data_IF_266981509850
#
_entry.id   IF_266981509850
#
_cell.length_a   1.000
_cell.length_b   1.000
_cell.length_c   1.000
_cell.angle_alpha   90.00
_cell.angle_beta   90.00
_cell.angle_gamma   90.00
#
_symmetry.space_group_name_H-M   'P 1'
#
loop_
_entity.id
_entity.type
_entity.pdbx_description
1 polymer ?
#
# COMPACT_ATOMS: atom_id res chain seq x y z
N UNK A 1 1.78 -16.29 2.78
CA UNK A 1 1.02 -15.72 2.39
C UNK A 1 -0.07 -16.05 1.44
N UNK A 2 -1.41 -15.20 1.97
CA UNK A 2 -2.35 -15.05 1.10
C UNK A 2 -2.81 -13.91 0.34
N UNK A 3 -2.96 -13.75 -0.87
CA UNK A 3 -3.88 -12.61 -1.76
C UNK A 3 -5.51 -12.82 -1.52
N UNK A 4 -6.01 -12.14 -0.66
CA UNK A 4 -7.83 -12.37 -0.56
C UNK A 4 -8.71 -10.28 -0.89
N UNK A 5 -8.87 -10.41 -2.12
CA UNK A 5 -9.92 -9.76 -2.07
C UNK A 5 -11.34 -9.83 -2.05
N UNK A 6 -11.68 -9.07 -0.93
CA UNK A 6 -13.04 -9.25 -0.28
C UNK A 6 -14.30 -8.27 -0.70
N UNK A 7 -15.34 -8.35 -1.12
CA UNK A 7 -16.29 -7.03 -1.52
C UNK A 7 -17.05 -7.03 -0.39
N UNK A 8 -17.05 -5.27 -0.28
CA UNK A 8 -18.10 -4.83 0.49
C UNK A 8 -18.61 -3.46 0.19
N UNK A 9 -19.78 -4.02 -0.17
CA UNK A 9 -20.86 -2.81 -0.44
C UNK A 9 -21.43 -2.29 0.48
N UNK A 10 -22.12 -1.64 0.67
CA UNK A 10 -23.13 -0.74 2.16
C UNK A 10 -24.26 -1.93 1.50
N UNK A 11 -24.86 -2.54 3.07
CA UNK A 11 -25.76 -3.62 2.56
C UNK A 11 -25.39 -5.32 1.85
N UNK A 12 -24.55 -5.41 1.70
CA UNK A 12 -23.73 -6.70 1.42
C UNK A 12 -23.37 -7.64 2.35
N UNK A 13 -23.57 -9.04 2.49
CA UNK A 13 -22.60 -9.61 3.33
C UNK A 13 -21.04 -9.66 2.31
N UNK A 14 -19.97 -9.49 3.92
CA UNK A 14 -18.50 -9.70 3.61
C UNK A 14 -18.48 -11.01 2.29
N UNK A 15 -18.24 -10.95 1.44
CA UNK A 15 -17.73 -12.46 0.67
C UNK A 15 -16.21 -12.23 0.14
N UNK A 16 -15.84 -13.31 0.17
CA UNK A 16 -14.20 -13.24 -0.97
C UNK A 16 -15.01 -13.71 -2.83
N UNK A 17 -14.41 -12.43 -2.97
CA UNK A 17 -14.26 -12.24 -4.48
C UNK A 17 -13.08 -12.64 -4.87
N UNK A 18 -11.90 -13.20 -4.58
CA UNK A 18 -11.11 -14.04 -5.34
C UNK A 18 -9.59 -14.36 -3.71
N UNK A 19 -9.17 -15.72 -4.20
CA UNK A 19 -8.00 -15.38 -2.92
C UNK A 19 -6.99 -16.74 -3.92
N UNK A 20 -5.69 -16.19 -3.76
CA UNK A 20 -4.76 -17.19 -4.35
C UNK A 20 -3.88 -17.45 -2.88
N UNK A 21 -3.24 -18.34 -2.88
CA UNK A 21 -2.12 -19.00 -2.29
C UNK A 21 -0.37 -18.98 -3.11
N UNK A 22 -0.94 -19.07 -4.87
CA UNK A 22 0.14 -19.55 -5.32
C UNK A 22 0.79 -18.05 -6.15
N UNK A 23 1.88 -17.93 -5.16
CA UNK A 23 2.17 -16.58 -5.25
C UNK A 23 3.56 -16.82 -5.21
N UNK A 24 4.01 -15.91 -5.74
CA UNK A 24 5.82 -16.48 -6.28
C UNK A 24 6.77 -16.16 -5.20
N UNK A 25 7.46 -17.07 -5.01
CA UNK A 25 8.46 -17.12 -3.89
C UNK A 25 9.44 -15.84 -3.64
N UNK A 26 9.85 -15.99 -5.16
CA UNK A 26 11.13 -14.74 -5.25
C UNK A 26 10.94 -13.23 -5.02
N UNK A 27 9.30 -13.32 -5.27
CA UNK A 27 8.64 -12.15 -5.22
C UNK A 27 8.05 -11.27 -3.90
N UNK A 28 7.78 -12.15 -3.02
CA UNK A 28 7.20 -12.26 -2.05
C UNK A 28 8.38 -12.12 -0.78
N UNK A 29 9.17 -12.47 -1.15
CA UNK A 29 11.05 -12.68 -0.12
C UNK A 29 10.95 -11.21 0.03
N UNK A 30 10.75 -10.23 -1.20
CA UNK A 30 11.09 -8.84 -0.60
C UNK A 30 10.45 -8.42 0.37
N UNK A 31 8.93 -8.55 0.15
CA UNK A 31 8.39 -8.26 0.93
C UNK A 31 8.34 -8.25 2.50
N UNK A 32 9.35 -9.65 2.90
CA UNK A 32 9.88 -9.83 4.11
C UNK A 32 11.28 -9.21 4.47
N UNK A 33 11.95 -8.28 3.87
CA UNK A 33 12.84 -7.60 3.91
C UNK A 33 12.61 -5.88 4.07
N UNK A 34 11.81 -5.76 3.95
CA UNK A 34 11.01 -4.01 4.25
C UNK A 34 11.27 -3.82 6.08
N UNK A 35 11.97 -3.32 6.38
CA UNK A 35 12.28 -2.65 7.54
C UNK A 35 11.37 -1.68 7.93
N UNK A 36 10.17 -2.23 8.79
CA UNK A 36 9.59 -1.59 9.55
C UNK A 36 9.19 -1.23 10.70
N UNK A 37 10.49 -1.15 11.02
CA UNK A 37 10.71 -0.20 12.33
C UNK A 37 11.13 1.05 12.10
N UNK A 38 11.87 1.32 10.60
CA UNK A 38 12.01 2.49 9.88
C UNK A 38 11.14 3.49 9.35
N UNK A 39 9.87 2.88 9.17
CA UNK A 39 8.99 3.61 8.56
C UNK A 39 8.00 4.58 9.62
N UNK A 40 7.28 5.41 9.03
CA UNK A 40 5.93 6.16 9.85
C UNK A 40 4.85 5.36 9.68
N UNK A 41 4.54 6.53 10.42
CA UNK A 41 2.77 5.75 10.19
C UNK A 41 1.64 6.08 9.30
N UNK A 42 2.15 7.41 8.80
CA UNK A 42 1.39 8.43 7.55
C UNK A 42 2.28 9.16 6.99
N UNK A 43 1.76 9.32 5.81
CA UNK A 43 2.54 10.06 4.34
C UNK A 43 1.61 9.85 3.53
N UNK A 44 1.53 11.39 3.36
CA UNK A 44 0.24 12.11 2.60
C UNK A 44 1.17 13.40 1.63
N UNK A 45 0.45 13.36 0.15
CA UNK A 45 0.51 14.49 -0.41
C UNK A 45 -0.56 15.55 -0.50
N UNK A 46 -0.41 16.11 -0.15
CA UNK A 46 -2.50 16.93 -0.01
C UNK A 46 -2.21 17.57 -1.46
N UNK A 47 -1.47 17.98 -1.80
CA UNK A 47 -1.53 18.50 -3.44
C UNK A 47 -2.16 17.48 -4.75
N UNK A 48 -2.83 16.18 -4.22
CA UNK A 48 -3.81 15.50 -4.83
C UNK A 48 -5.15 15.38 -3.88
N UNK A 49 -6.07 16.05 -4.62
CA UNK A 49 -7.05 16.26 -3.71
C UNK A 49 -7.78 15.19 -3.90
N UNK A 50 -8.31 14.55 -4.84
CA UNK A 50 -8.95 13.46 -4.54
C UNK A 50 -7.80 11.87 -5.38
N UNK A 51 -7.93 11.05 -4.47
CA UNK A 51 -7.40 9.80 -4.66
C UNK A 51 -7.31 8.71 -3.97
N UNK A 52 -6.10 7.93 -4.22
CA UNK A 52 -6.02 6.80 -3.55
C UNK A 52 -5.59 6.94 -2.04
N UNK A 53 -6.02 5.88 -1.05
CA UNK A 53 -5.44 6.19 0.24
C UNK A 53 -5.44 4.26 0.31
N UNK A 54 -3.88 4.02 0.86
CA UNK A 54 -3.67 2.44 0.65
C UNK A 54 -3.41 2.86 2.23
N UNK A 55 -3.72 1.60 2.64
CA UNK A 55 -3.34 0.71 4.65
C UNK A 55 -2.33 -0.41 4.00
N UNK A 56 -1.39 0.13 5.04
CA UNK A 56 -0.49 -1.44 5.32
C UNK A 56 -0.79 -1.57 6.68
N UNK A 57 -1.06 -2.81 6.71
CA UNK A 57 -0.93 -3.63 8.38
C UNK A 57 0.56 -4.42 8.06
N UNK A 58 1.61 -4.44 8.41
CA UNK A 58 2.64 -4.83 9.18
C UNK A 58 2.30 -6.38 10.57
N UNK A 59 2.57 -7.56 10.42
CA UNK A 59 2.57 -8.17 12.00
C UNK A 59 3.93 -9.13 11.50
N UNK A 60 4.66 -8.74 12.79
CA UNK A 60 5.96 -9.41 12.41
C UNK A 60 5.98 -9.78 14.17
N UNK A 61 6.50 -11.50 14.39
CA UNK A 61 5.92 -11.51 15.84
C UNK A 61 4.97 -11.16 16.40
N UNK A 62 5.44 -10.57 17.77
CA UNK A 62 4.48 -9.93 18.62
C UNK A 62 4.23 -8.49 18.13
N UNK A 63 4.49 -7.73 16.90
CA UNK A 63 4.43 -6.23 16.55
C UNK A 63 3.73 -6.27 15.43
N UNK A 64 2.75 -5.06 15.36
CA UNK A 64 1.79 -4.55 14.63
C UNK A 64 1.87 -3.15 14.15
N UNK A 65 2.29 -3.10 13.04
CA UNK A 65 2.23 -1.36 12.24
C UNK A 65 1.62 -1.34 11.43
N UNK A 66 0.60 -0.03 11.89
CA UNK A 66 -0.53 -0.07 10.43
C UNK A 66 0.30 1.20 9.99
N UNK A 67 0.15 1.66 8.69
CA UNK A 67 0.80 2.84 7.62
C UNK A 67 -0.25 3.01 6.90
N UNK A 68 -0.72 4.39 6.52
CA UNK A 68 -1.39 5.14 5.83
C UNK A 68 -0.59 5.73 4.75
N UNK A 69 -0.70 5.43 3.85
CA UNK A 69 -0.60 6.48 2.49
C UNK A 69 -1.35 7.12 1.37
N UNK A 70 -1.12 7.98 1.17
CA UNK A 70 -2.45 8.66 0.28
C UNK A 70 -1.55 9.73 -0.38
N UNK A 71 -1.78 9.47 -1.91
CA UNK A 71 -1.32 10.16 -3.12
C UNK A 71 0.40 10.25 -2.81
N UNK A 72 0.73 9.21 -2.53
CA UNK A 72 2.48 9.62 -2.03
C UNK A 72 2.94 8.18 -1.97
N UNK A 73 3.92 8.58 -3.28
CA UNK A 73 4.74 7.35 -3.62
C UNK A 73 5.74 7.25 -2.43
N UNK A 74 6.20 6.04 -1.88
CA UNK A 74 6.64 5.19 -0.73
C UNK A 74 8.04 4.60 -1.35
N UNK A 75 9.07 4.59 -1.86
CA UNK A 75 9.99 3.73 -2.37
C UNK A 75 10.04 2.54 -1.72
N UNK A 76 9.99 2.30 -0.30
CA UNK A 76 9.72 0.56 0.06
C UNK A 76 8.78 -0.25 -0.06
N UNK A 77 7.46 0.85 0.09
CA UNK A 77 6.14 0.04 -0.08
C UNK A 77 5.50 0.12 -0.87
N UNK A 78 5.62 1.31 -1.80
CA UNK A 78 4.70 1.17 -3.26
C UNK A 78 5.03 0.10 -4.05
N UNK A 79 6.37 -0.42 -3.82
CA UNK A 79 6.32 -2.33 -4.75
C UNK A 79 5.74 -2.88 -4.44
N UNK A 80 5.13 -3.07 -3.05
CA UNK A 80 4.20 -4.08 -3.29
C UNK A 80 2.68 -4.21 -3.77
N UNK A 81 2.22 -2.80 -4.31
CA UNK A 81 1.10 -2.75 -4.94
C UNK A 81 1.19 -3.27 -6.40
N UNK A 82 2.72 -2.62 -6.78
CA UNK A 82 3.00 -3.29 -8.19
C UNK A 82 3.31 -4.85 -7.98
N UNK A 83 3.74 -5.89 -7.32
CA UNK A 83 3.89 -7.20 -6.71
C UNK A 83 2.34 -7.55 -6.84
N UNK A 84 1.32 -7.34 -6.12
CA UNK A 84 0.01 -7.42 -5.69
C UNK A 84 -0.44 -7.58 -7.40
N UNK A 85 -0.19 -6.50 -8.32
CA UNK A 85 -0.94 -6.31 -9.32
C UNK A 85 -0.45 -7.19 -10.95
N UNK A 86 0.56 -7.61 -10.33
CA UNK A 86 1.23 -8.78 -11.06
C UNK A 86 1.09 -10.04 -10.82
N UNK A 87 0.42 -10.68 -9.66
CA UNK A 87 -0.48 -11.70 -9.42
C UNK A 87 -1.89 -11.83 -9.55
N UNK A 88 -2.39 -11.00 -9.78
CA UNK A 88 -3.80 -10.55 -9.85
C UNK A 88 -4.66 -10.88 -11.27
N UNK A 89 -5.69 -11.10 -11.36
CA UNK A 89 -6.43 -10.60 -12.74
C UNK A 89 -6.58 -9.81 -12.56
N UNK A 90 -6.84 -9.35 -14.15
CA UNK A 90 -6.99 -7.87 -14.30
C UNK A 90 -8.06 -7.26 -13.71
N UNK A 91 -9.20 -7.62 -13.49
CA UNK A 91 -10.17 -6.82 -12.95
C UNK A 91 -10.19 -6.72 -11.43
N UNK A 92 -9.05 -7.40 -10.85
CA UNK A 92 -8.61 -7.24 -9.39
C UNK A 92 -7.61 -6.27 -8.89
N UNK A 93 -6.92 -6.35 -10.12
CA UNK A 93 -5.60 -5.03 -10.45
C UNK A 93 -6.08 -3.49 -9.38
N UNK A 94 -4.98 -3.18 -8.41
CA UNK A 94 -5.27 -1.90 -7.83
C UNK A 94 -4.51 -0.99 -8.81
N UNK A 95 -5.34 0.53 -8.62
CA UNK A 95 -5.17 1.55 -9.25
C UNK A 95 -3.77 1.79 -8.57
N UNK A 96 -2.49 2.47 -9.25
CA UNK A 96 -1.40 2.79 -9.21
C UNK A 96 -0.63 3.26 -10.29
N UNK A 97 -0.78 4.44 -10.42
CA UNK A 97 0.23 5.25 -11.46
C UNK A 97 1.27 5.74 -10.54
N UNK A 98 3.05 4.89 -10.63
CA UNK A 98 4.10 5.63 -10.31
C UNK A 98 4.40 7.01 -11.14
N UNK A 99 4.37 7.12 -12.08
CA UNK A 99 5.24 8.05 -12.44
C UNK A 99 4.53 9.18 -12.22
N UNK A 100 3.21 9.47 -12.42
CA UNK A 100 2.04 10.40 -11.49
C UNK A 100 2.80 10.63 -10.05
N UNK A 101 2.10 9.32 -9.68
CA UNK A 101 2.50 9.62 -7.86
C UNK A 101 4.17 10.50 -7.90
N UNK A 102 5.27 10.24 -8.73
CA UNK A 102 6.53 10.81 -8.07
C UNK A 102 6.72 12.28 -9.14
N UNK A 103 5.95 12.42 -10.13
CA UNK A 103 5.75 14.03 -10.64
C UNK A 103 4.86 14.37 -9.78
N UNK A 104 4.03 14.22 -9.07
CA UNK A 104 3.17 14.95 -8.44
C UNK A 104 3.83 14.86 -7.34
N UNK A 105 4.90 14.29 -6.65
CA UNK A 105 5.34 14.90 -5.69
C UNK A 105 6.79 15.96 -5.81
N UNK A 106 7.58 15.77 -6.64
CA UNK A 106 8.10 16.69 -7.08
C UNK A 106 7.65 18.14 -7.30
N UNK A 107 6.53 18.10 -7.83
CA UNK A 107 5.41 19.31 -8.11
C UNK A 107 5.20 19.97 -6.95
N UNK A 108 4.76 19.05 -6.05
CA UNK A 108 4.21 19.71 -4.49
C UNK A 108 4.84 20.28 -3.72
N UNK A 109 6.31 19.63 -3.65
CA UNK A 109 7.32 20.17 -3.01
C UNK A 109 7.60 19.82 -1.10
N UNK A 110 8.74 19.30 -1.10
CA UNK A 110 8.70 19.04 0.25
C UNK A 110 8.06 19.21 1.65
N UNK A 111 8.02 21.07 1.59
CA UNK A 111 7.48 21.19 2.90
C UNK A 111 6.02 21.46 2.57
N UNK A 112 5.51 20.60 1.87
CA UNK A 112 4.04 20.51 1.89
C UNK A 112 3.36 18.99 2.36
N UNK A 113 4.48 18.10 1.85
CA UNK A 113 4.29 16.76 2.44
C UNK A 113 4.06 16.57 4.06
N UNK A 114 2.95 16.02 4.49
CA UNK A 114 2.62 15.37 5.29
C UNK A 114 3.19 14.37 5.95
N UNK A 115 3.76 13.90 6.89
CA UNK A 115 4.54 12.57 7.38
C UNK A 115 4.37 12.86 9.14
N UNK A 116 3.77 11.34 9.74
CA UNK A 116 4.12 11.80 10.76
C UNK A 116 4.56 9.83 11.29
N UNK A 117 4.61 9.72 12.63
CA UNK A 117 6.03 8.70 13.33
C UNK A 117 5.19 8.45 14.31
N UNK A 118 5.23 6.94 14.78
CA UNK A 118 4.65 6.51 15.93
C UNK A 118 5.35 7.59 17.19
N UNK A 119 4.57 7.73 17.86
CA UNK A 119 4.74 8.48 19.60
C UNK A 119 5.40 7.38 20.02
N UNK A 120 6.52 7.35 20.53
CA UNK A 120 7.25 6.55 21.59
C UNK A 120 6.11 6.24 22.92
#
# INVERSE_FOLDING_TARGET
>A
MTITFRGELENEKDSILYATTNLPSSKIRKLSEINVDSLGVFYSNPCIADGDIKVYEFIKGSKTKRIQIQNYYHSELSPTVELINEIVPDKFKMYYDKADLIESLERCGQSQIRMSWDEN
#
